data_IF_378774605674
#
_entry.id   IF_378774605674
#
_cell.length_a   1.000
_cell.length_b   1.000
_cell.length_c   1.000
_cell.angle_alpha   90.00
_cell.angle_beta   90.00
_cell.angle_gamma   90.00
#
_symmetry.space_group_name_H-M   'P 1'
#
loop_
_entity.id
_entity.type
_entity.pdbx_description
1 polymer ?
#
# COMPACT_ATOMS: atom_id res chain seq x y z
N UNK A 1 6.82 11.70 -16.66
CA UNK A 1 7.65 11.04 -16.67
C UNK A 1 7.13 9.61 -17.01
N UNK A 2 8.26 9.13 -17.50
CA UNK A 2 7.86 7.87 -17.78
C UNK A 2 7.78 6.87 -16.94
N UNK A 3 7.44 5.63 -16.77
CA UNK A 3 6.97 4.78 -15.44
C UNK A 3 8.27 4.22 -16.16
N UNK A 4 9.32 4.24 -15.34
CA UNK A 4 9.98 3.50 -15.05
C UNK A 4 10.54 2.20 -14.05
N UNK A 5 9.48 2.07 -13.29
CA UNK A 5 9.30 1.30 -12.03
C UNK A 5 8.03 0.93 -12.31
N UNK A 6 7.82 -0.82 -12.14
CA UNK A 6 6.42 -1.14 -12.35
C UNK A 6 5.75 -1.29 -10.39
N UNK A 7 5.00 -1.05 -10.28
CA UNK A 7 4.56 -0.82 -8.87
C UNK A 7 3.72 -2.52 -8.63
N UNK A 8 4.46 -3.39 -8.24
CA UNK A 8 3.49 -4.96 -8.50
C UNK A 8 3.16 -5.28 -6.76
N UNK A 9 1.68 -5.93 -7.10
CA UNK A 9 1.19 -6.22 -6.35
C UNK A 9 1.17 -7.20 -5.13
N UNK A 10 1.07 -6.67 -3.95
CA UNK A 10 1.67 -7.75 -2.95
C UNK A 10 1.65 -9.15 -3.07
N UNK A 11 0.33 -9.62 -3.11
CA UNK A 11 0.00 -10.48 -3.41
C UNK A 11 0.70 -11.55 -4.61
N UNK A 12 0.81 -10.94 -5.79
CA UNK A 12 1.65 -11.29 -7.04
C UNK A 12 3.28 -11.83 -6.70
N UNK A 13 3.74 -10.70 -5.64
CA UNK A 13 4.91 -10.60 -5.29
C UNK A 13 5.21 -11.90 -4.05
N UNK A 14 4.46 -12.07 -3.66
CA UNK A 14 4.27 -13.59 -3.01
C UNK A 14 4.35 -14.90 -3.56
N UNK A 15 3.51 -14.97 -4.75
CA UNK A 15 3.19 -15.53 -5.39
C UNK A 15 4.47 -16.37 -6.20
N UNK A 16 5.49 -15.19 -6.49
CA UNK A 16 6.55 -15.43 -7.24
C UNK A 16 7.95 -15.58 -6.25
N UNK A 17 7.54 -15.86 -4.96
CA UNK A 17 8.45 -16.39 -4.14
C UNK A 17 7.89 -17.50 -3.39
N UNK A 18 6.61 -17.55 -3.35
CA UNK A 18 7.00 -18.70 -3.09
C UNK A 18 5.55 -19.79 -2.98
N UNK A 19 4.56 -19.42 -4.22
CA UNK A 19 4.09 -19.79 -5.13
C UNK A 19 4.10 -21.17 -5.63
N UNK A 20 3.17 -22.11 -5.75
CA UNK A 20 3.57 -23.19 -6.87
C UNK A 20 3.17 -23.01 -8.36
N UNK A 21 3.78 -23.87 -9.08
CA UNK A 21 3.57 -23.60 -10.74
C UNK A 21 2.06 -23.03 -10.82
N UNK A 22 1.43 -24.11 -10.25
CA UNK A 22 -0.02 -23.33 -10.85
C UNK A 22 -0.95 -21.54 -10.64
N UNK A 23 -0.14 -21.53 -9.44
CA UNK A 23 -0.49 -20.02 -8.88
C UNK A 23 0.47 -18.94 -9.39
N UNK A 24 1.86 -19.58 -10.01
CA UNK A 24 2.69 -18.89 -10.63
C UNK A 24 2.12 -18.90 -12.30
N UNK A 25 1.76 -19.53 -12.84
CA UNK A 25 0.78 -19.32 -14.13
C UNK A 25 -0.73 -18.70 -13.65
N UNK A 26 -1.49 -18.53 -12.95
CA UNK A 26 -2.68 -17.98 -12.70
C UNK A 26 -1.98 -16.20 -12.74
N UNK A 27 -1.28 -16.16 -12.33
CA UNK A 27 -0.60 -15.12 -11.49
C UNK A 27 1.17 -14.11 -12.45
N UNK A 28 0.83 -14.61 -13.73
CA UNK A 28 1.96 -14.21 -14.88
C UNK A 28 1.84 -13.02 -15.15
N UNK A 29 0.50 -12.08 -15.03
CA UNK A 29 0.35 -11.21 -15.73
C UNK A 29 0.45 -10.94 -17.01
N UNK A 30 -0.30 -11.77 -17.27
CA UNK A 30 -0.14 -11.85 -19.08
C UNK A 30 -0.26 -10.29 -19.68
N UNK A 31 -1.36 -9.37 -19.44
CA UNK A 31 -1.24 -8.22 -19.87
C UNK A 31 -0.33 -7.01 -19.77
N UNK A 32 0.53 -7.64 -18.93
CA UNK A 32 1.93 -6.94 -18.70
C UNK A 32 3.11 -6.68 -19.25
N UNK A 33 3.65 -6.24 -19.51
CA UNK A 33 5.04 -6.09 -20.57
C UNK A 33 6.31 -5.86 -19.52
N UNK A 34 7.17 -6.41 -19.23
CA UNK A 34 8.02 -6.03 -18.23
C UNK A 34 9.19 -5.04 -18.83
N UNK A 35 9.28 -5.26 -20.40
CA UNK A 35 10.28 -4.16 -20.94
C UNK A 35 9.92 -2.79 -21.27
N UNK A 36 8.73 -2.85 -20.42
CA UNK A 36 8.61 -1.32 -20.15
C UNK A 36 8.86 -0.53 -19.46
N UNK A 37 9.41 -1.36 -18.24
CA UNK A 37 10.20 -0.87 -17.09
C UNK A 37 11.27 -0.96 -17.39
N UNK A 38 12.29 -0.90 -16.24
CA UNK A 38 13.57 -1.27 -15.59
C UNK A 38 13.73 -1.57 -14.20
N UNK A 39 12.63 -1.37 -13.46
CA UNK A 39 12.81 -2.13 -11.93
C UNK A 39 10.69 -2.67 -12.06
N UNK A 40 10.88 -3.29 -10.81
CA UNK A 40 10.08 -3.56 -10.10
C UNK A 40 9.74 -3.64 -8.66
N UNK A 41 9.38 -2.87 -8.10
CA UNK A 41 8.84 -2.66 -6.47
C UNK A 41 7.57 -3.21 -6.20
N UNK A 42 7.25 -3.87 -4.72
CA UNK A 42 6.83 -4.93 -4.24
C UNK A 42 7.26 -5.06 -2.94
N UNK A 43 5.67 -5.30 -2.03
CA UNK A 43 5.81 -5.84 -0.27
C UNK A 43 5.45 -7.21 -0.50
N UNK A 44 6.35 -7.80 0.26
CA UNK A 44 5.84 -9.40 0.35
C UNK A 44 5.43 -9.43 2.12
N UNK A 45 4.30 -10.04 2.54
CA UNK A 45 4.07 -9.99 3.90
C UNK A 45 4.48 -11.49 4.24
N UNK A 46 5.46 -11.54 4.94
CA UNK A 46 5.88 -12.85 5.28
C UNK A 46 4.75 -13.81 6.81
N UNK A 47 4.39 -14.82 7.07
CA UNK A 47 3.96 -14.88 8.26
C UNK A 47 2.13 -14.31 8.04
N UNK A 48 1.81 -13.34 7.53
CA UNK A 48 0.61 -12.15 7.99
C UNK A 48 1.06 -11.16 8.84
N UNK A 49 2.32 -11.32 9.37
CA UNK A 49 2.66 -10.81 11.07
C UNK A 49 4.34 -9.54 10.06
N UNK A 50 4.49 -9.96 9.04
CA UNK A 50 6.48 -9.23 8.77
C UNK A 50 6.15 -8.89 7.52
N UNK A 51 6.40 -7.72 7.65
CA UNK A 51 6.88 -7.07 5.94
C UNK A 51 8.28 -6.59 5.33
N UNK A 52 8.74 -7.25 4.55
CA UNK A 52 9.85 -7.23 3.48
C UNK A 52 9.51 -6.48 2.34
N UNK A 53 10.23 -5.54 1.96
CA UNK A 53 10.27 -5.36 0.45
C UNK A 53 11.29 -5.91 -0.74
N UNK A 54 10.20 -6.61 -2.07
CA UNK A 54 10.60 -6.60 -3.08
C UNK A 54 10.89 -5.81 -3.62
N UNK A 55 12.28 -5.61 -4.21
CA UNK A 55 13.24 -4.56 -5.14
C UNK A 55 13.89 -5.66 -6.55
N UNK A 56 13.25 -5.29 -7.60
CA UNK A 56 13.59 -5.98 -9.16
C UNK A 56 14.40 -4.93 -9.77
N UNK A 57 15.95 -4.73 -9.83
CA UNK A 57 16.46 -3.84 -10.47
C UNK A 57 17.13 -4.27 -11.97
N UNK A 58 15.95 -3.95 -13.08
CA UNK A 58 16.91 -4.52 -14.49
C UNK A 58 17.68 -3.62 -14.79
N UNK A 59 18.71 -2.40 -14.46
CA UNK A 59 19.28 -1.98 -14.56
C UNK A 59 20.80 -2.83 -14.46
N UNK A 60 20.75 -3.27 -13.31
CA UNK A 60 21.84 -3.53 -12.15
C UNK A 60 22.23 -5.00 -12.22
N UNK A 61 20.72 -5.73 -13.08
CA UNK A 61 20.33 -7.35 -12.89
C UNK A 61 20.38 -7.74 -11.26
N UNK A 62 19.78 -6.71 -10.75
CA UNK A 62 19.64 -7.64 -8.91
C UNK A 62 18.58 -7.42 -8.53
N UNK A 63 17.92 -8.49 -7.56
CA UNK A 63 16.93 -8.67 -6.94
C UNK A 63 17.36 -8.08 -5.31
N UNK A 64 16.60 -7.98 -4.46
CA UNK A 64 16.71 -7.40 -3.43
C UNK A 64 15.46 -7.92 -2.44
N UNK A 65 15.56 -8.40 -1.57
CA UNK A 65 14.59 -8.82 -0.35
C UNK A 65 14.84 -8.01 0.74
N UNK A 66 14.30 -7.07 1.11
CA UNK A 66 15.16 -5.99 2.10
C UNK A 66 14.22 -6.46 3.27
N UNK A 67 14.83 -7.08 4.42
CA UNK A 67 13.93 -6.96 5.87
C UNK A 67 14.33 -5.50 6.90
N UNK A 68 12.90 -4.92 7.02
CA UNK A 68 13.23 -3.84 8.09
C UNK A 68 13.88 -4.23 9.21
N UNK A 69 14.09 -5.31 9.57
CA UNK A 69 14.75 -5.89 10.90
C UNK A 69 16.06 -6.39 10.55
N UNK A 70 16.68 -6.12 11.57
CA UNK A 70 18.40 -6.83 11.57
C UNK A 70 18.29 -8.29 11.16
N UNK A 71 18.61 -8.57 10.29
CA UNK A 71 18.65 -10.25 9.72
C UNK A 71 19.88 -10.62 9.24
N UNK A 72 20.63 -11.47 9.53
CA UNK A 72 21.57 -12.08 8.57
C UNK A 72 21.34 -12.97 7.30
N UNK A 73 19.95 -13.16 6.84
CA UNK A 73 19.74 -13.50 6.12
C UNK A 73 19.46 -13.16 4.74
N UNK A 74 19.24 -11.82 5.25
CA UNK A 74 19.17 -11.28 3.63
C UNK A 74 19.66 -11.60 2.58
N UNK A 75 20.85 -11.13 2.40
CA UNK A 75 21.89 -11.74 1.14
C UNK A 75 21.47 -13.44 0.69
N UNK A 76 20.70 -14.04 1.26
CA UNK A 76 20.27 -15.44 0.86
C UNK A 76 19.16 -15.44 0.50
N UNK A 77 18.35 -14.88 1.31
CA UNK A 77 17.01 -14.59 0.91
C UNK A 77 16.65 -13.60 -0.55
N UNK A 78 17.52 -12.94 -0.69
CA UNK A 78 17.64 -11.79 -2.15
C UNK A 78 18.44 -13.39 -2.99
N UNK A 79 18.84 -13.88 -3.08
CA UNK A 79 19.54 -14.84 -3.81
C UNK A 79 18.36 -16.05 -4.48
N UNK A 80 17.78 -16.46 -2.78
CA UNK A 80 16.37 -17.31 -3.23
C UNK A 80 15.55 -16.53 -4.10
N UNK A 81 15.06 -15.58 -3.84
CA UNK A 81 14.12 -14.48 -4.75
C UNK A 81 14.50 -14.15 -5.94
N UNK A 82 15.47 -13.86 -6.36
CA UNK A 82 16.48 -14.08 -8.00
C UNK A 82 16.65 -15.14 -8.58
N UNK A 83 16.50 -16.30 -7.69
CA UNK A 83 16.34 -17.68 -8.90
C UNK A 83 14.73 -17.75 -8.84
N UNK A 84 13.69 -17.85 -7.95
CA UNK A 84 12.21 -17.97 -8.25
C UNK A 84 12.34 -16.13 -9.27
N UNK A 85 12.50 -15.58 -8.88
CA UNK A 85 11.77 -14.37 -10.68
C UNK A 85 12.13 -14.97 -11.56
N UNK A 86 13.15 -15.58 -11.68
CA UNK A 86 14.07 -16.35 -13.02
C UNK A 86 13.01 -17.69 -13.17
N UNK A 87 12.70 -18.35 -12.32
CA UNK A 87 11.33 -19.42 -12.70
C UNK A 87 10.22 -18.90 -13.19
N UNK A 88 9.66 -17.80 -12.71
CA UNK A 88 8.49 -16.68 -12.71
C UNK A 88 8.44 -16.57 -14.05
N UNK A 89 9.56 -15.46 -14.66
CA UNK A 89 10.09 -15.45 -16.23
C UNK A 89 9.91 -16.42 -17.33
N UNK A 90 10.32 -17.40 -16.86
CA UNK A 90 10.07 -18.79 -17.44
C UNK A 90 9.02 -19.03 -17.73
N UNK A 91 8.00 -19.39 -17.09
CA UNK A 91 6.99 -19.45 -16.73
C UNK A 91 6.13 -18.20 -17.80
N UNK A 92 5.85 -17.12 -17.69
CA UNK A 92 5.59 -16.38 -18.50
C UNK A 92 6.11 -16.76 -19.77
N UNK A 93 7.25 -16.73 -20.16
CA UNK A 93 7.70 -16.97 -21.39
C UNK A 93 7.05 -18.66 -21.71
N UNK A 94 6.75 -19.81 -21.52
CA UNK A 94 5.77 -20.82 -21.53
C UNK A 94 4.71 -20.28 -21.58
N UNK A 95 4.05 -19.58 -20.71
CA UNK A 95 2.38 -19.62 -20.79
C UNK A 95 2.00 -18.53 -21.73
N UNK A 96 2.73 -17.52 -21.90
CA UNK A 96 2.39 -16.37 -22.83
C UNK A 96 3.26 -15.99 -23.75
N UNK A 97 4.42 -16.25 -24.42
CA UNK A 97 5.42 -16.24 -25.16
C UNK A 97 5.98 -14.65 -24.65
N UNK A 98 6.24 -14.33 -23.42
CA UNK A 98 6.73 -13.48 -22.70
C UNK A 98 8.31 -13.58 -22.70
N UNK A 99 9.22 -12.82 -22.89
CA UNK A 99 10.78 -13.03 -23.18
C UNK A 99 11.08 -11.82 -22.84
N UNK A 100 10.48 -11.15 -22.08
CA UNK A 100 11.35 -9.96 -21.28
C UNK A 100 12.34 -10.60 -20.19
N UNK A 101 13.08 -9.41 -20.56
CA UNK A 101 14.38 -9.49 -19.69
C UNK A 101 14.98 -11.29 -19.48
N UNK A 102 14.50 -12.40 -20.60
CA UNK A 102 15.24 -13.67 -20.17
C UNK A 102 16.60 -14.10 -20.28
N UNK A 103 17.24 -12.82 -21.14
CA UNK A 103 18.60 -12.86 -21.24
C UNK A 103 19.30 -12.19 -19.77
N UNK A 104 18.81 -12.13 -18.77
CA UNK A 104 19.32 -11.67 -17.75
C UNK A 104 20.14 -12.26 -16.42
N UNK A 105 20.63 -12.80 -16.25
CA UNK A 105 21.27 -13.48 -15.29
C UNK A 105 20.90 -12.78 -13.63
N UNK A 106 19.85 -12.41 -13.04
CA UNK A 106 19.47 -11.96 -12.01
C UNK A 106 20.15 -12.89 -10.88
N UNK A 107 20.65 -11.96 -9.96
CA UNK A 107 21.45 -12.09 -8.65
C UNK A 107 20.92 -11.23 -7.20
N UNK A 108 21.18 -12.08 -6.47
CA UNK A 108 20.89 -11.84 -4.92
C UNK A 108 21.63 -10.22 -4.23
N UNK A 109 20.93 -9.44 -4.20
CA UNK A 109 21.65 -8.09 -3.62
C UNK A 109 21.56 -7.94 -1.72
N UNK A 110 21.99 -6.82 -1.54
CA UNK A 110 21.83 -6.23 0.00
C UNK A 110 21.75 -4.63 -0.71
N UNK A 111 20.79 -3.98 0.09
CA UNK A 111 20.46 -2.33 0.37
C UNK A 111 21.15 -2.04 1.64
N UNK A 112 21.86 -1.09 1.44
CA UNK A 112 22.17 -0.18 2.55
C UNK A 112 20.67 0.41 3.54
N UNK A 113 20.58 0.17 4.16
CA UNK A 113 19.06 0.82 4.67
C UNK A 113 19.00 0.97 6.36
N UNK A 114 17.96 1.80 7.18
CA UNK A 114 17.69 1.87 8.49
C UNK A 114 17.27 0.53 8.93
N UNK A 115 17.30 0.26 10.04
CA UNK A 115 16.24 -0.80 10.41
C UNK A 115 15.61 -0.47 11.40
N UNK A 116 14.11 -1.19 11.30
CA UNK A 116 13.58 -0.75 12.40
C UNK A 116 14.11 -1.46 13.96
N UNK A 117 13.35 -0.37 15.00
CA UNK A 117 13.53 -0.50 15.92
C UNK A 117 12.53 -0.68 17.10
N UNK A 118 11.05 -1.67 16.74
CA UNK A 118 9.92 -1.93 17.07
C UNK A 118 9.76 -3.18 16.35
N UNK A 119 8.67 -4.39 16.20
CA UNK A 119 7.94 -4.95 16.72
C UNK A 119 7.08 -4.94 15.57
N UNK A 120 6.42 -3.62 15.04
CA UNK A 120 5.20 -3.32 14.46
C UNK A 120 5.16 -2.01 13.34
N UNK A 121 6.64 -1.63 13.47
CA UNK A 121 6.59 -0.38 12.36
C UNK A 121 7.26 -0.87 10.83
N UNK A 122 7.35 -2.46 10.55
CA UNK A 122 7.76 -3.25 9.43
C UNK A 122 6.78 -2.57 7.78
N UNK A 123 6.11 -2.25 8.20
CA UNK A 123 4.77 -1.79 7.19
C UNK A 123 5.56 -0.51 6.82
N UNK A 124 5.33 0.58 7.93
CA UNK A 124 5.99 2.13 7.49
C UNK A 124 7.30 1.88 7.02
N UNK A 125 8.33 1.18 7.16
CA UNK A 125 9.83 1.21 6.90
C UNK A 125 10.25 0.83 5.63
N UNK A 126 9.07 0.00 5.28
CA UNK A 126 9.39 -0.49 3.72
C UNK A 126 8.57 0.26 2.82
N UNK A 127 7.68 1.03 2.99
CA UNK A 127 7.02 2.01 3.01
C UNK A 127 7.88 3.43 2.59
N UNK A 128 8.85 3.47 3.42
CA UNK A 128 9.79 4.52 3.26
C UNK A 128 10.76 4.38 2.23
N UNK A 129 11.49 2.68 2.81
CA UNK A 129 12.52 2.39 1.62
C UNK A 129 12.21 2.37 -0.06
N UNK A 130 10.82 2.10 -0.51
CA UNK A 130 10.29 2.11 -1.46
C UNK A 130 10.45 3.73 -2.02
N UNK A 131 9.87 4.18 -1.09
CA UNK A 131 9.78 5.68 -1.14
C UNK A 131 11.28 6.56 -2.06
N UNK A 132 12.27 6.50 -0.60
CA UNK A 132 13.83 6.54 -1.27
C UNK A 132 14.43 5.26 -2.38
N UNK A 133 13.72 4.72 -2.71
CA UNK A 133 13.78 4.05 -4.00
C UNK A 133 13.86 4.11 -5.24
N UNK A 134 12.38 4.80 -5.39
CA UNK A 134 11.81 5.26 -6.24
C UNK A 134 11.90 6.96 -6.55
N UNK A 135 12.41 7.84 -5.93
CA UNK A 135 12.82 8.76 -5.96
C UNK A 135 14.42 8.78 -6.86
N UNK A 136 15.40 8.24 -5.94
CA UNK A 136 16.79 8.20 -6.39
C UNK A 136 17.39 6.90 -7.87
N UNK A 137 16.01 6.38 -8.32
CA UNK A 137 16.09 5.49 -9.39
C UNK A 137 16.94 6.07 -10.71
N UNK A 138 17.52 5.14 -11.15
CA UNK A 138 18.38 4.42 -11.02
C UNK A 138 19.56 4.07 -10.32
N UNK A 139 19.62 5.12 -9.77
CA UNK A 139 21.03 5.67 -8.84
C UNK A 139 21.26 5.23 -7.39
N UNK A 140 20.23 4.25 -6.73
CA UNK A 140 19.94 4.13 -5.15
C UNK A 140 21.30 3.11 -5.01
N UNK A 141 22.01 3.21 -4.42
CA UNK A 141 22.91 2.40 -3.24
C UNK A 141 22.89 2.26 -1.55
N UNK A 142 22.17 3.58 -1.51
CA UNK A 142 22.20 3.75 -0.09
C UNK A 142 20.53 4.81 0.21
N UNK A 143 19.83 3.98 1.03
CA UNK A 143 18.18 4.69 1.22
C UNK A 143 18.30 5.29 2.92
N UNK A 144 18.32 6.14 3.29
CA UNK A 144 18.05 7.11 4.52
C UNK A 144 16.70 7.47 4.74
N UNK A 145 16.49 7.45 6.53
CA UNK A 145 15.27 7.86 6.41
C UNK A 145 15.45 7.72 8.32
N UNK A 146 14.76 8.59 8.67
CA UNK A 146 14.22 8.15 10.44
C UNK A 146 13.77 6.83 10.82
N UNK A 147 14.58 6.60 12.12
CA UNK A 147 13.87 4.73 12.43
C UNK A 147 13.68 5.05 14.28
N UNK A 148 13.34 6.53 14.76
CA UNK A 148 13.15 6.29 15.92
C UNK A 148 11.47 6.62 15.99
N UNK A 149 10.68 6.07 17.15
CA UNK A 149 9.22 6.22 17.88
C UNK A 149 9.17 7.25 16.77
N UNK A 150 9.46 8.49 17.27
CA UNK A 150 8.17 9.87 17.09
C UNK A 150 8.03 9.74 15.86
N UNK A 151 9.74 10.01 14.62
CA UNK A 151 9.94 9.83 13.76
C UNK A 151 9.18 9.25 12.95
N UNK A 152 9.01 7.62 13.06
CA UNK A 152 7.89 6.83 12.58
C UNK A 152 6.37 7.02 13.17
N UNK A 153 6.36 7.14 14.02
CA UNK A 153 4.62 7.71 14.23
C UNK A 153 4.01 9.04 13.53
N UNK A 154 5.02 9.97 13.40
CA UNK A 154 5.07 11.23 12.45
C UNK A 154 4.88 10.58 10.81
N UNK A 155 5.55 9.56 10.33
CA UNK A 155 5.55 9.52 9.02
C UNK A 155 4.22 8.40 8.88
N UNK A 156 3.78 7.30 9.84
CA UNK A 156 1.87 7.52 10.06
C UNK A 156 1.28 8.42 9.78
N UNK A 157 1.50 9.42 10.86
CA UNK A 157 0.16 10.54 10.63
C UNK A 157 0.45 11.26 9.49
N UNK A 158 1.30 11.52 8.47
CA UNK A 158 1.43 11.46 7.20
C UNK A 158 0.90 10.83 6.30
N UNK A 159 0.89 9.77 6.53
CA UNK A 159 0.26 8.50 5.15
C UNK A 159 -0.47 8.36 5.45
N UNK A 160 -1.38 8.90 6.75
CA UNK A 160 -3.00 8.29 6.90
C UNK A 160 -3.78 9.60 6.53
N UNK A 161 -2.77 11.19 6.77
CA UNK A 161 -3.09 12.42 6.24
C UNK A 161 -3.47 12.47 4.35
N UNK A 162 -2.30 11.86 3.92
CA UNK A 162 -2.18 11.79 2.71
C UNK A 162 -3.65 10.81 2.11
N UNK A 163 -3.70 9.65 2.36
CA UNK A 163 -4.75 8.89 2.00
C UNK A 163 -5.81 9.49 2.38
N UNK A 164 -6.24 10.57 3.79
CA UNK A 164 -7.52 11.06 3.90
C UNK A 164 -7.72 12.06 2.40
N UNK A 165 -6.60 12.65 2.57
CA UNK A 165 -6.45 14.15 1.26
C UNK A 165 -7.06 13.67 -0.11
N UNK A 166 -6.35 12.43 -0.20
CA UNK A 166 -6.60 11.56 -1.55
C UNK A 166 -7.98 10.95 -1.80
N UNK A 167 -8.66 10.58 -0.80
CA UNK A 167 -10.04 9.84 -0.48
C UNK A 167 -11.22 10.79 -1.23
N UNK A 168 -11.47 10.06 -2.15
CA UNK A 168 -13.10 10.84 -3.03
C UNK A 168 -14.34 10.48 -1.61
N UNK A 169 -14.38 11.63 -0.76
CA UNK A 169 -15.50 11.45 -0.33
C UNK A 169 -16.78 12.24 -1.13
N UNK A 170 -17.87 11.63 -0.74
CA UNK A 170 -19.43 12.09 -1.61
C UNK A 170 -19.72 12.53 -0.45
N UNK A 171 -19.66 13.61 0.02
CA UNK A 171 -20.06 14.83 0.87
C UNK A 171 -21.52 15.35 0.72
N UNK A 172 -21.95 15.37 -0.68
CA UNK A 172 -23.25 15.00 -0.84
C UNK A 172 -24.34 14.08 -1.16
N UNK A 173 -23.52 12.96 -0.97
CA UNK A 173 -24.71 12.05 -0.55
C UNK A 173 -24.60 10.90 0.40
N UNK A 174 -23.17 11.13 1.04
CA UNK A 174 -22.84 10.26 2.01
C UNK A 174 -23.09 10.78 3.35
N UNK A 175 -23.29 10.30 4.38
CA UNK A 175 -23.13 10.69 6.10
C UNK A 175 -21.91 10.44 6.41
N UNK A 176 -20.88 11.77 6.77
CA UNK A 176 -19.84 12.40 7.30
C UNK A 176 -19.41 11.33 8.75
N UNK A 177 -20.29 10.99 8.86
CA UNK A 177 -20.05 9.84 10.35
C UNK A 177 -19.73 8.42 9.67
N UNK A 178 -20.73 7.72 8.92
CA UNK A 178 -20.87 5.83 8.68
C UNK A 178 -20.29 6.00 7.30
N UNK A 179 -20.25 7.07 6.40
CA UNK A 179 -20.12 7.18 5.05
C UNK A 179 -20.92 5.93 4.12
N UNK A 180 -21.88 6.18 4.55
CA UNK A 180 -22.90 6.03 3.62
C UNK A 180 -24.15 6.75 3.59
N UNK A 181 -25.30 6.46 2.04
CA UNK A 181 -26.21 7.55 1.71
C UNK A 181 -27.42 6.74 2.97
N UNK A 182 -27.71 5.57 3.54
CA UNK A 182 -28.46 5.45 4.54
C UNK A 182 -27.75 4.60 5.79
N UNK A 183 -28.29 4.78 6.78
CA UNK A 183 -27.71 4.77 8.15
C UNK A 183 -27.75 2.67 7.82
N UNK A 184 -26.91 2.35 8.93
CA UNK A 184 -26.71 0.72 8.68
C UNK A 184 -28.20 -0.03 9.68
N UNK A 185 -29.05 -0.71 8.75
CA UNK A 185 -29.74 -1.30 9.61
C UNK A 185 -31.14 -1.29 8.72
N UNK A 186 -32.51 -1.88 9.09
CA UNK A 186 -33.80 -1.49 8.23
C UNK A 186 -34.27 -0.52 9.31
N UNK A 187 -33.56 0.71 8.94
CA UNK A 187 -34.56 1.99 9.35
C UNK A 187 -35.71 2.00 8.51
N UNK A 188 -36.27 3.06 8.83
CA UNK A 188 -37.67 4.39 8.07
C UNK A 188 -37.15 4.33 6.44
N UNK A 189 -38.28 4.51 6.06
CA UNK A 189 -38.06 4.43 4.73
C UNK A 189 -37.74 5.73 4.04
N UNK A 190 -37.59 6.71 4.98
CA UNK A 190 -37.19 7.89 4.75
C UNK A 190 -35.95 8.15 5.91
N UNK A 191 -34.73 8.54 5.49
CA UNK A 191 -33.90 8.66 6.25
C UNK A 191 -33.46 10.21 6.40
N UNK A 192 -33.42 10.81 7.93
CA UNK A 192 -33.49 12.42 8.19
C UNK A 192 -31.82 12.49 8.15
N UNK A 193 -31.23 13.82 7.99
CA UNK A 193 -30.54 14.57 7.62
C UNK A 193 -30.49 15.98 8.39
N UNK A 194 -29.20 16.11 8.93
CA UNK A 194 -28.68 17.63 9.26
C UNK A 194 -27.47 17.73 9.13
N UNK A 195 -27.13 18.83 8.58
CA UNK A 195 -26.00 19.58 8.06
C UNK A 195 -25.35 20.81 8.92
N UNK A 196 -23.98 20.63 9.14
CA UNK A 196 -23.34 21.11 9.97
C UNK A 196 -23.04 22.24 9.60
N UNK A 197 -22.95 23.68 10.50
CA UNK A 197 -22.92 24.87 10.19
C UNK A 197 -21.54 25.26 9.64
N UNK A 198 -20.36 24.57 10.77
CA UNK A 198 -19.14 25.16 10.24
C UNK A 198 -18.24 24.31 9.05
N UNK A 199 -18.53 23.23 8.95
CA UNK A 199 -17.90 22.48 8.07
C UNK A 199 -19.09 21.92 6.71
N UNK A 200 -20.31 22.45 6.62
CA UNK A 200 -21.38 21.86 6.09
C UNK A 200 -21.59 20.41 5.45
N UNK A 201 -20.54 19.46 6.44
CA UNK A 201 -20.98 17.97 6.25
C UNK A 201 -22.49 17.80 7.12
N UNK A 202 -22.43 16.78 6.03
CA UNK A 202 -23.94 15.99 6.41
C UNK A 202 -24.00 15.14 7.34
N UNK A 203 -25.06 14.72 8.04
CA UNK A 203 -24.99 13.55 9.22
C UNK A 203 -26.41 12.61 9.33
N UNK A 204 -26.38 11.87 9.40
CA UNK A 204 -27.73 11.08 9.79
C UNK A 204 -28.39 11.00 11.12
N UNK A 205 -29.58 11.59 11.26
CA UNK A 205 -30.36 11.59 12.88
C UNK A 205 -29.76 10.35 13.09
N UNK A 206 -29.67 9.00 12.47
CA UNK A 206 -29.56 7.85 13.38
C UNK A 206 -28.35 7.77 14.13
N UNK A 207 -27.46 8.34 13.08
CA UNK A 207 -25.56 8.10 13.70
C UNK A 207 -25.43 8.88 14.35
N UNK A 208 -25.89 10.06 15.14
CA UNK A 208 -25.64 11.03 16.00
C UNK A 208 -26.60 10.99 17.30
N UNK A 209 -27.42 9.34 16.91
CA UNK A 209 -28.26 8.97 18.35
C UNK A 209 -28.68 9.94 18.92
N UNK A 210 -29.67 11.02 17.41
CA UNK A 210 -30.08 12.36 18.39
C UNK A 210 -32.18 11.69 17.98
N UNK A 211 -32.87 12.30 18.87
CA UNK A 211 -34.36 11.86 18.73
C UNK A 211 -34.65 13.08 18.07
N UNK A 212 -36.16 12.78 17.24
CA UNK A 212 -36.95 13.69 16.51
C UNK A 212 -36.58 15.66 16.96
N UNK A 213 -37.33 15.05 18.68
CA UNK A 213 -37.24 16.79 19.08
C UNK A 213 -35.75 17.06 18.82
N UNK A 214 -34.91 16.96 19.42
CA UNK A 214 -33.48 17.39 19.45
C UNK A 214 -32.76 17.85 17.84
N UNK A 215 -33.52 16.65 16.89
CA UNK A 215 -33.23 17.12 15.85
C UNK A 215 -34.06 18.48 15.15
N UNK A 216 -35.41 18.39 15.06
CA UNK A 216 -35.53 19.71 15.52
C UNK A 216 -35.23 21.04 16.04
N UNK A 217 -35.07 20.62 17.19
CA UNK A 217 -34.40 21.61 17.64
C UNK A 217 -32.74 22.10 17.18
N UNK A 218 -31.90 21.23 16.69
CA UNK A 218 -30.98 21.62 16.06
C UNK A 218 -31.01 22.24 14.06
N UNK A 219 -32.06 21.64 13.86
CA UNK A 219 -32.45 22.49 12.35
C UNK A 219 -32.60 24.09 12.35
N UNK A 220 -33.39 24.02 13.66
CA UNK A 220 -33.75 25.89 13.90
C UNK A 220 -32.84 26.93 14.83
N UNK A 221 -31.76 26.27 15.13
CA UNK A 221 -30.85 26.64 15.87
C UNK A 221 -29.30 26.43 14.93
N UNK A 222 -28.03 27.53 15.15
CA UNK A 222 -26.87 26.83 14.87
C UNK A 222 -26.34 25.07 15.26
N UNK A 223 -26.54 24.26 14.31
CA UNK A 223 -25.88 22.71 14.83
C UNK A 223 -24.15 22.77 14.35
N UNK A 224 -23.26 22.32 15.39
CA UNK A 224 -22.17 22.33 15.24
C UNK A 224 -21.92 20.51 15.10
N UNK A 225 -21.02 19.76 14.30
CA UNK A 225 -20.92 18.31 14.73
C UNK A 225 -19.90 18.27 16.04
N UNK A 226 -19.46 16.73 16.04
CA UNK A 226 -18.64 16.89 17.28
C UNK A 226 -17.15 16.57 16.75
N UNK A 227 -16.98 17.44 15.46
CA UNK A 227 -16.39 17.50 14.85
C UNK A 227 -15.59 19.20 14.99
N UNK A 228 -16.71 20.05 14.77
CA UNK A 228 -16.51 21.35 15.17
C UNK A 228 -17.03 22.17 16.47
N UNK A 229 -17.60 21.34 17.23
CA UNK A 229 -17.58 21.11 18.42
C UNK A 229 -16.53 21.41 19.54
#
# INVERSE_FOLDING_TARGET
MGNSIYILHHYTAWVILSGDSTQIARQSLSKVNLKNYQAIVSFVNINKVHWKLLYINAVNHTVYLVDPSKSYSEKADSIHAAKKFSEYLDTRKTCHGKTEWGNIKWKGGVLKHPFQRDASSCGVIVILMAKEIMRAFPAVLVVKFGTSKKEVAQERKTMALQILKESVFDEANNCAMCSLKKPSGSGPPMTNWIQCDTCERWYHEECLGMTEGELEHAKVNNWDCILCS
#
